data_IF_754796405888
#
_entry.id   IF_754796405888
#
_cell.length_a   1.000
_cell.length_b   1.000
_cell.length_c   1.000
_cell.angle_alpha   90.00
_cell.angle_beta   90.00
_cell.angle_gamma   90.00
#
_symmetry.space_group_name_H-M   'P 1'
#
loop_
_entity.id
_entity.type
_entity.pdbx_description
1 polymer ?
#
# COMPACT_ATOMS: atom_id res chain seq x y z
N UNK A 1 13.13 -5.10 -9.19
CA UNK A 1 11.79 -5.39 -9.24
C UNK A 1 10.82 -4.55 -9.32
N UNK A 2 11.04 -3.35 -8.38
CA UNK A 2 9.52 -2.40 -8.12
C UNK A 2 9.03 -1.81 -9.02
N UNK A 3 9.81 -1.67 -9.91
CA UNK A 3 8.81 -1.02 -11.80
C UNK A 3 7.45 -1.94 -12.17
N UNK A 4 8.47 -3.65 -12.13
CA UNK A 4 7.32 -4.42 -12.34
C UNK A 4 6.48 -4.58 -11.92
N UNK A 5 6.38 -4.59 -10.12
CA UNK A 5 5.41 -4.84 -9.25
C UNK A 5 4.76 -3.08 -9.49
N UNK A 6 4.56 -2.48 -9.46
CA UNK A 6 4.11 -1.10 -9.89
C UNK A 6 3.23 -1.09 -11.07
N UNK A 7 3.75 -1.86 -12.16
CA UNK A 7 3.15 -1.72 -13.13
C UNK A 7 1.89 -2.80 -12.85
N UNK A 8 2.43 -4.43 -12.78
CA UNK A 8 1.44 -5.29 -12.22
C UNK A 8 0.17 -4.88 -11.18
N UNK A 9 0.75 -3.93 -10.10
CA UNK A 9 -0.51 -3.32 -9.27
C UNK A 9 -1.30 -2.19 -10.00
N UNK A 10 -0.77 -1.47 -10.88
CA UNK A 10 -1.51 -0.67 -11.47
C UNK A 10 -2.61 -1.57 -12.28
N UNK A 11 -2.49 -2.39 -13.31
CA UNK A 11 -3.09 -2.87 -14.32
C UNK A 11 -3.70 -3.93 -13.34
N UNK A 12 -3.38 -4.02 -12.00
CA UNK A 12 -4.36 -4.66 -10.87
C UNK A 12 -5.41 -4.06 -10.98
N UNK A 13 -5.17 -3.29 -9.94
CA UNK A 13 -6.30 -1.85 -9.39
C UNK A 13 -6.49 -1.27 -10.62
N UNK A 14 -6.73 -1.13 -11.67
CA UNK A 14 -7.40 -1.11 -12.86
C UNK A 14 -8.61 -1.82 -13.55
N UNK A 15 -8.53 -3.23 -13.16
CA UNK A 15 -8.89 -4.50 -13.84
C UNK A 15 -9.83 -4.53 -12.41
N UNK A 16 -9.51 -5.34 -11.28
CA UNK A 16 -9.87 -5.43 -10.30
C UNK A 16 -10.50 -4.83 -9.06
N UNK A 17 -9.92 -3.48 -9.00
CA UNK A 17 -10.61 -2.60 -8.18
C UNK A 17 -9.39 -2.51 -6.89
N UNK A 18 -9.19 -1.11 -6.88
CA UNK A 18 -8.10 -1.04 -5.79
C UNK A 18 -8.13 -1.01 -4.35
N UNK A 19 -9.69 -1.85 -4.00
CA UNK A 19 -9.80 -2.62 -2.70
C UNK A 19 -8.60 -3.99 -2.70
N UNK A 20 -9.26 -4.54 -3.81
CA UNK A 20 -9.18 -5.51 -3.58
C UNK A 20 -7.21 -5.79 -3.91
N UNK A 21 -6.89 -4.85 -4.98
CA UNK A 21 -5.19 -4.75 -4.90
C UNK A 21 -4.63 -4.58 -3.73
N UNK A 22 -5.06 -3.38 -3.16
CA UNK A 22 -4.24 -2.84 -1.65
C UNK A 22 -4.40 -3.99 -0.62
N UNK A 23 -5.36 -4.97 -0.53
CA UNK A 23 -5.53 -6.22 0.39
C UNK A 23 -4.57 -7.50 0.41
N UNK A 24 -4.38 -7.15 -0.88
CA UNK A 24 -3.87 -8.71 -1.52
C UNK A 24 -2.00 -8.29 -1.83
N UNK A 25 -1.85 -6.96 -1.90
CA UNK A 25 -0.63 -6.37 -1.94
C UNK A 25 0.02 -6.43 -0.56
N UNK A 26 -0.74 -5.92 0.11
CA UNK A 26 -0.25 -5.45 1.72
C UNK A 26 -0.01 -6.52 2.15
N UNK A 27 -0.95 -8.11 2.31
CA UNK A 27 -0.67 -9.62 2.75
C UNK A 27 0.80 -9.94 2.13
N UNK A 28 0.82 -9.78 0.32
CA UNK A 28 2.25 -10.28 -0.01
C UNK A 28 3.33 -9.38 0.29
N UNK A 29 3.13 -8.25 0.62
CA UNK A 29 4.09 -7.37 1.60
C UNK A 29 5.05 -7.82 2.51
N UNK A 30 4.06 -7.75 3.39
CA UNK A 30 3.65 -8.37 5.03
C UNK A 30 4.56 -9.57 4.92
N UNK A 31 4.15 -10.58 4.42
CA UNK A 31 4.60 -11.92 4.26
C UNK A 31 6.11 -11.77 3.58
N UNK A 32 6.30 -11.24 2.45
CA UNK A 32 7.46 -10.67 1.72
C UNK A 32 9.00 -10.26 3.01
N UNK A 33 8.24 -9.31 3.57
CA UNK A 33 9.10 -8.38 4.44
C UNK A 33 9.63 -9.16 5.49
N UNK A 34 8.29 -9.68 5.96
CA UNK A 34 9.11 -11.36 7.24
C UNK A 34 9.88 -11.74 7.04
N UNK A 35 9.51 -12.39 5.43
CA UNK A 35 10.31 -13.86 5.14
C UNK A 35 12.36 -13.09 5.02
N UNK A 36 12.08 -11.99 4.19
CA UNK A 36 13.12 -10.90 4.01
C UNK A 36 13.73 -10.65 5.21
N UNK A 37 13.82 -10.49 6.21
CA UNK A 37 14.29 -10.43 7.63
C UNK A 37 14.84 -11.35 8.27
N UNK A 38 14.54 -12.41 8.20
CA UNK A 38 14.55 -14.18 8.55
C UNK A 38 15.20 -14.54 8.11
N UNK A 39 14.94 -14.78 6.77
CA UNK A 39 16.30 -15.18 5.98
C UNK A 39 17.65 -14.50 5.10
N UNK A 40 17.89 -13.03 5.73
CA UNK A 40 18.79 -12.40 4.91
C UNK A 40 19.91 -12.98 5.66
N UNK A 41 20.39 -13.81 6.45
CA UNK A 41 21.41 -13.93 7.26
C UNK A 41 22.64 -15.19 6.59
N UNK A 42 21.46 -15.64 5.73
CA UNK A 42 21.82 -17.32 5.11
C UNK A 42 22.90 -17.39 4.17
N UNK A 43 22.49 -16.55 3.09
CA UNK A 43 23.58 -16.93 1.81
C UNK A 43 23.52 -15.53 0.90
N UNK A 44 24.73 -15.04 0.42
CA UNK A 44 24.36 -13.47 -0.43
C UNK A 44 23.58 -13.62 -2.10
N UNK A 45 23.35 -14.89 -2.31
CA UNK A 45 22.48 -15.11 -3.61
C UNK A 45 20.70 -15.12 -3.48
N UNK A 46 20.62 -15.50 -1.88
CA UNK A 46 19.49 -15.48 -1.83
C UNK A 46 18.85 -14.27 -1.32
N UNK A 47 19.64 -12.88 -0.79
CA UNK A 47 19.59 -11.95 -0.23
C UNK A 47 19.03 -11.09 -2.10
N UNK A 48 19.76 -11.33 -3.14
CA UNK A 48 19.36 -10.89 -4.37
C UNK A 48 17.56 -11.08 -4.70
N UNK A 49 17.42 -12.58 -4.13
CA UNK A 49 16.15 -12.91 -5.00
C UNK A 49 14.89 -12.58 -3.76
N UNK A 50 15.66 -12.33 -2.50
CA UNK A 50 14.54 -11.78 -1.69
C UNK A 50 13.89 -10.25 -1.30
N UNK A 51 15.14 -9.60 -1.79
CA UNK A 51 15.27 -8.19 -2.29
C UNK A 51 14.75 -8.09 -3.48
N UNK A 52 14.61 -8.64 -4.27
CA UNK A 52 13.81 -8.93 -5.74
C UNK A 52 12.33 -9.09 -5.45
N UNK A 53 12.02 -9.73 -4.65
CA UNK A 53 10.77 -10.35 -4.46
C UNK A 53 9.93 -9.61 -3.34
N UNK A 54 10.90 -8.60 -2.55
CA UNK A 54 10.22 -7.55 -1.69
C UNK A 54 10.13 -6.07 -2.23
N UNK A 55 11.06 -5.85 -3.53
CA UNK A 55 10.86 -5.21 -4.35
C UNK A 55 9.38 -5.44 -5.22
N UNK A 56 8.91 -6.29 -6.10
CA UNK A 56 7.90 -6.54 -6.00
C UNK A 56 6.43 -6.59 -5.26
N UNK A 57 6.73 -6.83 -4.46
CA UNK A 57 5.46 -6.72 -3.43
C UNK A 57 5.40 -4.92 -2.92
N UNK A 58 6.61 -4.73 -3.44
CA UNK A 58 6.17 -3.21 -2.53
C UNK A 58 5.69 -2.16 -3.70
N UNK A 59 5.52 -2.86 -5.20
CA UNK A 59 5.26 -2.49 -6.13
C UNK A 59 3.69 -2.15 -6.08
N UNK A 60 2.97 -2.39 -4.65
CA UNK A 60 1.59 -2.24 -4.30
C UNK A 60 1.35 -0.90 -4.79
N UNK A 61 2.72 -0.09 -4.07
CA UNK A 61 2.46 1.90 -3.94
C UNK A 61 1.96 2.01 -5.40
N UNK A 62 2.06 1.36 -6.53
CA UNK A 62 1.43 1.54 -7.84
C UNK A 62 0.28 1.81 -7.87
N UNK A 63 -0.58 0.86 -6.83
CA UNK A 63 -2.34 1.77 -7.17
C UNK A 63 -2.13 2.98 -6.09
N UNK A 64 -1.56 2.97 -5.93
CA UNK A 64 -2.01 4.48 -4.56
C UNK A 64 -2.31 5.75 -5.67
N UNK A 65 -2.16 6.39 -6.43
CA UNK A 65 -2.38 7.25 -7.77
C UNK A 65 -3.83 6.73 -8.15
N UNK A 66 -4.38 5.63 -8.23
CA UNK A 66 -5.71 4.81 -8.76
C UNK A 66 -6.60 5.80 -7.81
N UNK A 67 -6.65 5.59 -6.42
CA UNK A 67 -7.04 6.12 -5.24
C UNK A 67 -6.87 7.84 -5.11
N UNK A 68 -5.77 8.29 -5.43
CA UNK A 68 -5.69 9.35 -4.87
C UNK A 68 -6.89 10.12 -6.04
N UNK A 69 -6.41 9.67 -7.37
CA UNK A 69 -7.46 10.70 -8.44
C UNK A 69 -8.80 10.89 -7.83
N UNK A 70 -9.37 9.43 -7.73
CA UNK A 70 -10.98 9.51 -7.00
C UNK A 70 -11.09 10.21 -6.20
N UNK A 71 -10.40 10.92 -5.26
CA UNK A 71 -10.73 10.88 -3.30
C UNK A 71 -10.89 12.71 -3.98
N UNK A 72 -10.14 13.46 -5.19
CA UNK A 72 -10.40 14.89 -5.17
C UNK A 72 -10.98 14.67 -6.40
N UNK A 73 -12.10 16.08 -6.33
CA UNK A 73 -12.93 16.35 -7.74
C UNK A 73 -12.32 17.06 -8.96
N UNK A 74 -12.64 17.22 -9.73
CA UNK A 74 -11.56 16.97 -11.26
C UNK A 74 -10.82 18.73 -11.35
N UNK A 75 -11.65 19.82 -10.69
CA UNK A 75 -10.84 20.88 -10.55
C UNK A 75 -9.67 20.92 -9.52
N UNK A 76 -10.02 20.62 -8.64
CA UNK A 76 -8.75 20.43 -7.70
C UNK A 76 -7.88 19.07 -7.74
N UNK A 77 -8.06 18.72 -8.57
CA UNK A 77 -7.28 17.13 -8.20
C UNK A 77 -5.98 16.90 -8.26
N UNK A 78 -5.21 18.11 -9.40
CA UNK A 78 -3.91 18.14 -9.96
C UNK A 78 -2.94 18.79 -8.34
N UNK A 79 -3.91 19.69 -7.82
CA UNK A 79 -3.30 20.51 -6.63
C UNK A 79 -3.52 19.85 -5.32
N UNK A 80 -4.59 19.46 -5.23
CA UNK A 80 -5.05 18.71 -4.13
C UNK A 80 -3.91 16.98 -3.96
N UNK A 81 -3.81 16.42 -5.31
CA UNK A 81 -2.80 15.42 -5.40
C UNK A 81 -1.51 15.61 -4.76
N UNK A 82 -0.94 16.38 -5.58
CA UNK A 82 0.54 17.44 -5.66
C UNK A 82 0.33 17.46 -3.75
N UNK A 83 -0.42 18.57 -3.11
CA UNK A 83 -0.12 18.69 -2.01
C UNK A 83 -0.30 17.61 -1.07
N UNK A 84 -1.17 17.05 -0.93
CA UNK A 84 -1.47 15.65 -0.06
C UNK A 84 0.24 14.68 -0.34
N UNK A 85 0.71 14.31 -1.36
CA UNK A 85 2.03 13.75 -1.74
C UNK A 85 2.97 14.44 -0.92
N UNK A 86 3.53 15.92 -1.64
CA UNK A 86 4.31 16.76 -1.18
C UNK A 86 4.41 16.99 0.79
N UNK A 87 3.33 16.92 1.37
CA UNK A 87 3.61 17.35 2.82
C UNK A 87 3.62 15.60 3.19
N UNK A 88 2.71 14.79 2.65
CA UNK A 88 3.20 13.53 3.34
C UNK A 88 4.80 13.04 2.88
N UNK A 89 5.71 13.04 2.05
CA UNK A 89 6.87 12.85 1.76
C UNK A 89 7.49 13.60 2.51
N UNK A 90 7.35 15.00 2.88
CA UNK A 90 8.26 16.02 3.97
C UNK A 90 8.11 15.32 5.19
N UNK A 91 7.01 14.96 6.04
CA UNK A 91 6.79 14.38 7.21
C UNK A 91 7.20 12.99 7.32
N UNK A 92 7.02 12.01 6.42
CA UNK A 92 7.18 10.65 6.34
C UNK A 92 8.96 10.65 5.60
N UNK A 93 9.14 11.22 4.95
CA UNK A 93 10.46 11.26 4.13
C UNK A 93 11.66 10.73 5.36
N UNK A 94 11.71 12.14 5.68
CA UNK A 94 12.50 12.05 6.85
C UNK A 94 12.75 11.41 8.80
N UNK A 95 11.16 11.23 8.83
CA UNK A 95 10.73 10.80 9.75
C UNK A 95 10.81 9.45 10.27
N UNK A 96 10.67 8.52 8.83
CA UNK A 96 11.23 7.02 9.29
C UNK A 96 12.45 6.52 9.30
N UNK A 97 13.55 7.03 8.42
CA UNK A 97 14.32 6.55 8.81
C UNK A 97 15.18 7.17 10.40
N UNK A 98 14.87 7.92 11.14
CA UNK A 98 14.72 8.05 12.68
C UNK A 98 14.05 7.33 13.28
N UNK A 99 12.75 7.26 13.51
CA UNK A 99 12.15 6.38 14.12
C UNK A 99 12.45 4.73 13.76
N UNK A 100 12.86 4.44 12.54
CA UNK A 100 13.55 2.93 12.37
C UNK A 100 14.94 2.95 12.99
N UNK A 101 15.35 4.10 13.16
CA UNK A 101 17.14 3.85 13.71
C UNK A 101 16.38 3.77 15.08
N UNK A 102 15.78 4.27 15.78
CA UNK A 102 15.19 4.67 17.30
C UNK A 102 15.04 3.06 17.41
N UNK A 103 14.14 2.47 16.81
CA UNK A 103 13.67 1.18 17.32
C UNK A 103 14.41 0.34 16.79
N UNK A 104 15.23 0.34 16.11
CA UNK A 104 16.75 -0.75 16.43
C UNK A 104 17.60 -0.83 17.04
N UNK A 105 18.13 0.11 18.31
CA UNK A 105 18.57 0.29 19.14
C UNK A 105 17.50 -0.76 20.48
N UNK A 106 16.51 -0.88 20.25
CA UNK A 106 15.71 -1.74 20.95
C UNK A 106 15.71 -3.38 20.07
N UNK A 107 15.48 -3.73 19.04
CA UNK A 107 15.53 -5.01 17.96
C UNK A 107 16.13 -4.76 16.78
N UNK A 108 16.93 -5.82 16.40
CA UNK A 108 17.25 -6.09 14.55
C UNK A 108 16.53 -6.45 14.30
N UNK A 109 15.08 -6.55 14.28
CA UNK A 109 14.05 -7.03 13.65
C UNK A 109 13.26 -5.81 13.37
N UNK A 110 13.33 -4.77 13.88
CA UNK A 110 12.23 -3.66 14.08
C UNK A 110 12.28 -2.92 12.31
N UNK A 111 13.10 -3.08 11.54
CA UNK A 111 12.58 -2.38 10.35
C UNK A 111 11.48 -3.28 9.96
N UNK A 112 11.25 -4.61 10.03
CA UNK A 112 10.52 -5.74 10.10
C UNK A 112 9.03 -5.58 10.79
N UNK A 113 8.79 -5.15 11.89
CA UNK A 113 8.09 -4.53 12.29
C UNK A 113 7.19 -3.30 12.10
N UNK A 114 8.27 -2.37 11.54
CA UNK A 114 7.72 -1.42 10.86
C UNK A 114 7.26 -1.24 9.67
N UNK A 115 7.45 -2.32 8.96
CA UNK A 115 7.04 -2.46 7.35
C UNK A 115 5.74 -3.24 7.71
N UNK A 116 5.86 -4.22 8.97
CA UNK A 116 4.10 -4.97 8.89
C UNK A 116 3.10 -3.96 9.56
N UNK A 117 3.86 -2.96 10.22
CA UNK A 117 2.69 -1.90 11.08
C UNK A 117 2.17 -1.32 9.09
N UNK A 118 3.01 -0.91 8.46
CA UNK A 118 2.60 -0.31 6.99
C UNK A 118 1.56 -1.05 6.37
N UNK A 119 1.98 -2.42 6.33
CA UNK A 119 1.16 -3.75 5.30
C UNK A 119 -0.26 -4.02 5.90
N UNK A 120 0.13 -3.25 7.80
CA UNK A 120 -1.33 -3.70 8.59
C UNK A 120 -2.52 -2.26 7.95
N UNK A 121 -1.87 -1.17 8.27
CA UNK A 121 -2.38 0.04 7.91
C UNK A 121 -3.05 0.02 6.33
N UNK A 122 -2.21 -0.41 5.36
CA UNK A 122 -2.75 -0.59 3.59
C UNK A 122 -3.84 -1.68 3.96
N UNK A 123 -3.71 -2.81 4.20
CA UNK A 123 -4.76 -3.70 4.24
C UNK A 123 -6.25 -3.47 5.07
N UNK A 124 -6.58 -2.35 6.08
CA UNK A 124 -7.23 -1.93 6.85
C UNK A 124 -8.11 -0.73 5.68
N UNK A 125 -6.98 -0.22 5.07
CA UNK A 125 -7.33 1.05 3.82
C UNK A 125 -7.89 0.14 2.69
N UNK A 126 -7.20 -1.25 2.20
CA UNK A 126 -8.03 -1.95 1.33
C UNK A 126 -9.54 -2.29 1.66
N UNK A 127 -9.28 -2.72 3.29
CA UNK A 127 -10.98 -3.20 3.34
C UNK A 127 -11.91 -1.96 3.67
N UNK A 128 -11.40 -0.83 4.02
CA UNK A 128 -12.44 0.48 4.30
C UNK A 128 -12.89 1.26 2.78
N UNK A 129 -11.90 0.68 1.80
CA UNK A 129 -12.37 1.21 0.49
C UNK A 129 -13.55 0.02 -0.36
N UNK A 130 -13.33 -1.29 0.18
CA UNK A 130 -14.34 -2.19 0.14
C UNK A 130 -15.19 -1.63 0.41
N UNK A 131 -15.68 -1.27 2.08
CA UNK A 131 -17.05 -0.67 2.47
C UNK A 131 -17.77 0.27 2.03
N UNK A 132 -16.74 1.64 1.61
CA UNK A 132 -17.25 2.41 0.93
C UNK A 132 -18.37 2.14 -0.93
N UNK A 133 -17.54 1.15 -1.01
CA UNK A 133 -18.30 0.70 -2.47
C UNK A 133 -19.30 0.12 -2.20
N UNK A 134 -19.04 -0.41 -1.63
CA UNK A 134 -20.10 -1.70 -1.07
C UNK A 134 -21.77 -1.06 -0.36
N UNK A 135 -21.35 0.53 0.75
CA UNK A 135 -22.20 1.28 1.19
C UNK A 135 -23.11 1.95 0.06
N UNK A 136 -22.69 2.13 -1.16
CA UNK A 136 -23.11 3.15 -2.10
C UNK A 136 -23.89 2.34 -2.94
N UNK A 137 -23.47 1.54 -3.40
CA UNK A 137 -24.43 0.17 -4.22
C UNK A 137 -26.24 -0.31 -3.47
N UNK A 138 -25.59 -0.67 -1.94
CA UNK A 138 -26.80 -0.77 -0.68
C UNK A 138 -27.80 0.44 -1.05
N UNK A 139 -27.06 1.09 -1.09
CA UNK A 139 -28.07 2.87 -0.87
C UNK A 139 -28.89 3.05 -1.97
N UNK A 140 -28.01 3.00 -3.26
CA UNK A 140 -28.61 2.68 -4.76
C UNK A 140 -29.43 2.23 -5.39
N UNK A 141 -29.47 0.73 -4.62
CA UNK A 141 -30.46 -0.35 -4.75
C UNK A 141 -32.10 -0.13 -3.44
N UNK A 142 -31.35 0.23 -2.71
CA UNK A 142 -32.32 1.22 -2.08
C UNK A 142 -33.76 2.08 -2.03
N UNK A 143 -32.76 2.84 -3.06
CA UNK A 143 -33.76 3.95 -3.79
C UNK A 143 -34.78 3.61 -5.37
N UNK A 144 -33.79 2.82 -6.12
CA UNK A 144 -34.24 2.06 -6.96
C UNK A 144 -36.00 1.47 -6.28
N UNK A 145 -35.65 0.54 -5.16
CA UNK A 145 -36.80 0.03 -4.78
C UNK A 145 -37.97 0.72 -4.60
N UNK A 146 -37.71 1.91 -4.20
CA UNK A 146 -38.74 2.91 -3.54
C UNK A 146 -39.27 3.83 -4.44
N UNK A 147 -39.00 3.63 -6.47
CA UNK A 147 -39.66 4.10 -7.06
C UNK A 147 -40.63 3.55 -7.31
N UNK A 148 -41.87 4.02 -7.32
CA UNK A 148 -43.11 3.62 -7.71
C UNK A 148 -43.30 2.57 -8.90
#
# INVERSE_FOLDING_TARGET
>A
MLCVGCLLAGLAADRFGASRTFIVGSLLLAVSSWAFYHLSGTSPEQLFLLYGTVGLCVGVVGAVPYVMVRAFPAEVRFTGISFSYNVSYAIFGGLTPIAVTMLMGVSPMAPAWYVLALSLMGLGLGIWLRQGLGGNSAAAAGELQRLP
#
